data_IF_219975365365
#
_entry.id   IF_219975365365
#
_cell.length_a   1.000
_cell.length_b   1.000
_cell.length_c   1.000
_cell.angle_alpha   90.00
_cell.angle_beta   90.00
_cell.angle_gamma   90.00
#
_symmetry.space_group_name_H-M   'P 1'
#
loop_
_entity.id
_entity.type
_entity.pdbx_description
1 polymer ?
#
# COMPACT_ATOMS: atom_id res chain seq x y z
N UNK A 1 -31.69 -48.75 0.19
CA UNK A 1 -31.00 -47.87 -0.73
C UNK A 1 -30.74 -46.16 -0.29
N UNK A 2 -29.81 -46.08 0.19
CA UNK A 2 -30.10 -45.00 1.07
C UNK A 2 -29.84 -43.50 0.74
N UNK A 3 -30.88 -43.05 -0.04
CA UNK A 3 -30.55 -42.06 -1.02
C UNK A 3 -29.91 -40.46 -0.42
N UNK A 4 -30.33 -40.56 0.72
CA UNK A 4 -29.19 -39.33 1.43
C UNK A 4 -27.57 -39.47 1.35
N UNK A 5 -27.60 -40.57 2.00
CA UNK A 5 -25.82 -40.69 2.01
C UNK A 5 -25.24 -40.57 0.37
N UNK A 6 -26.15 -41.24 -0.64
CA UNK A 6 -25.45 -40.51 -2.06
C UNK A 6 -25.59 -39.44 -2.08
N UNK A 7 -26.49 -38.48 -1.79
CA UNK A 7 -27.21 -37.25 -2.27
C UNK A 7 -25.27 -36.39 -1.45
N UNK A 8 -25.50 -36.32 -0.17
CA UNK A 8 -24.37 -35.80 0.84
C UNK A 8 -22.91 -36.33 -0.27
N UNK A 9 -22.48 -37.85 -0.49
CA UNK A 9 -21.18 -37.96 -1.32
C UNK A 9 -21.13 -36.96 -2.83
N UNK A 10 -22.08 -37.14 -3.62
CA UNK A 10 -22.49 -36.33 -4.73
C UNK A 10 -21.89 -34.71 -4.30
N UNK A 11 -22.43 -34.32 -3.18
CA UNK A 11 -22.13 -33.24 -2.76
C UNK A 11 -20.69 -32.55 -2.53
N UNK A 12 -19.75 -33.75 -1.74
CA UNK A 12 -18.84 -33.23 -1.08
C UNK A 12 -17.61 -33.82 -2.40
N UNK A 13 -18.14 -34.70 -3.64
CA UNK A 13 -17.00 -34.80 -4.82
C UNK A 13 -17.72 -33.75 -5.22
N UNK A 14 -18.89 -32.69 -5.82
CA UNK A 14 -18.67 -31.57 -6.73
C UNK A 14 -18.06 -30.54 -6.20
N UNK A 15 -17.76 -30.36 -4.59
CA UNK A 15 -16.97 -29.38 -3.63
C UNK A 15 -15.71 -29.87 -4.38
N UNK A 16 -15.11 -30.49 -3.74
CA UNK A 16 -13.86 -31.53 -4.16
C UNK A 16 -13.20 -31.13 -5.40
N UNK A 17 -14.34 -31.34 -6.45
CA UNK A 17 -13.71 -31.01 -8.03
C UNK A 17 -13.41 -29.46 -8.21
N UNK A 18 -14.36 -28.60 -7.88
CA UNK A 18 -14.65 -27.35 -7.70
C UNK A 18 -13.18 -26.74 -7.08
N UNK A 19 -13.03 -27.07 -5.24
CA UNK A 19 -11.78 -26.72 -5.18
C UNK A 19 -10.20 -27.05 -5.97
N UNK A 20 -10.42 -28.62 -5.97
CA UNK A 20 -8.90 -29.04 -7.15
C UNK A 20 -8.72 -27.90 -8.32
N UNK A 21 -10.23 -27.45 -9.24
CA UNK A 21 -9.74 -26.48 -10.66
C UNK A 21 -9.47 -25.23 -9.59
N UNK A 22 -10.27 -24.56 -9.04
CA UNK A 22 -9.81 -23.10 -7.94
C UNK A 22 -7.86 -23.60 -8.11
N UNK A 23 -7.16 -24.35 -7.69
CA UNK A 23 -6.11 -24.76 -7.04
C UNK A 23 -5.37 -24.71 -8.38
N UNK A 24 -5.86 -25.51 -9.05
CA UNK A 24 -5.08 -25.59 -10.03
C UNK A 24 -4.91 -24.21 -10.96
N UNK A 25 -6.33 -23.38 -11.11
CA UNK A 25 -6.19 -22.10 -11.83
C UNK A 25 -5.19 -21.30 -11.10
N UNK A 26 -5.39 -21.19 -9.76
CA UNK A 26 -4.40 -20.05 -8.90
C UNK A 26 -3.47 -20.48 -9.12
N UNK A 27 -2.86 -21.69 -9.33
CA UNK A 27 -1.39 -21.77 -9.67
C UNK A 27 -0.75 -21.70 -11.26
N UNK A 28 -1.91 -22.00 -12.21
CA UNK A 28 -1.50 -21.82 -13.05
C UNK A 28 -1.45 -20.11 -13.66
N UNK A 29 -2.51 -19.32 -12.90
CA UNK A 29 -2.53 -17.57 -13.21
C UNK A 29 -1.13 -17.40 -12.35
N UNK A 30 -0.90 -17.95 -11.41
CA UNK A 30 0.46 -17.24 -10.52
C UNK A 30 2.18 -17.89 -11.20
N UNK A 31 1.88 -18.76 -12.20
CA UNK A 31 2.69 -19.18 -13.25
C UNK A 31 3.08 -17.83 -14.10
N UNK A 32 1.88 -17.87 -14.81
CA UNK A 32 1.78 -16.70 -15.99
C UNK A 32 2.07 -15.47 -15.20
N UNK A 33 1.82 -14.81 -14.35
CA UNK A 33 1.97 -14.00 -13.72
C UNK A 33 3.75 -13.33 -13.94
N UNK A 34 4.17 -14.33 -13.16
CA UNK A 34 5.05 -14.65 -12.93
C UNK A 34 6.78 -14.82 -14.41
N UNK A 35 5.90 -15.15 -15.33
CA UNK A 35 6.16 -15.29 -16.86
C UNK A 35 6.21 -13.64 -17.37
N UNK A 36 4.86 -12.93 -16.90
CA UNK A 36 4.68 -11.93 -17.64
C UNK A 36 5.62 -11.08 -16.90
N UNK A 37 6.35 -10.79 -15.88
CA UNK A 37 6.98 -10.02 -14.94
C UNK A 37 8.53 -10.03 -15.19
N UNK A 38 8.99 -11.46 -15.77
CA UNK A 38 10.72 -11.66 -16.71
C UNK A 38 10.61 -11.75 -17.56
N UNK A 39 9.35 -11.33 -18.36
CA UNK A 39 9.23 -11.08 -19.94
C UNK A 39 9.38 -9.27 -19.92
N UNK A 40 8.98 -8.79 -19.11
CA UNK A 40 9.27 -7.41 -18.76
C UNK A 40 10.53 -6.74 -17.90
N UNK A 41 11.07 -7.69 -17.76
CA UNK A 41 12.42 -7.57 -16.98
C UNK A 41 13.33 -7.82 -17.98
N UNK A 42 13.42 -8.69 -19.28
CA UNK A 42 14.00 -8.91 -20.06
C UNK A 42 14.11 -7.77 -21.26
N UNK A 43 13.02 -7.33 -21.56
CA UNK A 43 12.13 -6.88 -23.03
C UNK A 43 12.11 -5.14 -22.25
N UNK A 44 12.16 -5.12 -21.25
CA UNK A 44 11.60 -3.85 -20.55
C UNK A 44 11.88 -2.29 -21.55
N UNK A 45 13.34 -2.08 -22.60
CA UNK A 45 14.01 -1.02 -23.19
C UNK A 45 13.10 -1.19 -24.09
N UNK A 46 12.11 -2.62 -25.30
CA UNK A 46 11.47 -2.45 -26.18
C UNK A 46 10.10 -2.38 -26.05
N UNK A 47 9.36 -2.72 -24.99
CA UNK A 47 8.21 -1.99 -23.72
C UNK A 47 8.19 -0.27 -24.31
N UNK A 48 9.18 0.06 -23.94
CA UNK A 48 9.34 1.47 -23.26
C UNK A 48 9.55 2.21 -25.15
N UNK A 49 10.29 1.71 -25.94
CA UNK A 49 10.51 2.25 -26.96
C UNK A 49 9.59 2.10 -28.23
N UNK A 50 8.80 1.29 -28.20
CA UNK A 50 7.27 0.48 -29.33
C UNK A 50 5.71 1.06 -28.27
N UNK A 51 5.32 1.70 -28.68
CA UNK A 51 3.96 2.19 -28.18
C UNK A 51 3.17 1.20 -28.67
N UNK A 52 3.36 0.93 -30.09
CA UNK A 52 2.30 -0.37 -30.05
C UNK A 52 2.09 -1.79 -29.04
N UNK A 53 3.65 -2.24 -29.14
CA UNK A 53 3.99 -3.16 -28.30
C UNK A 53 3.24 -3.25 -26.32
N UNK A 54 4.10 -1.81 -26.11
CA UNK A 54 3.08 -1.12 -24.72
C UNK A 54 1.96 -1.62 -24.51
N UNK A 55 0.90 -1.06 -25.50
CA UNK A 55 -0.34 -1.16 -25.32
C UNK A 55 -0.97 -2.75 -25.51
N UNK A 56 -0.29 -3.34 -26.31
CA UNK A 56 -0.59 -5.00 -26.18
C UNK A 56 -0.71 -5.19 -24.72
N UNK A 57 1.08 -5.22 -24.32
CA UNK A 57 1.38 -5.77 -23.07
C UNK A 57 0.86 -5.43 -22.31
N UNK A 58 0.03 -4.04 -22.12
CA UNK A 58 -0.66 -3.28 -20.89
C UNK A 58 -2.18 -4.30 -20.82
N UNK A 59 -2.46 -3.94 -22.02
CA UNK A 59 -3.85 -5.26 -22.04
C UNK A 59 -4.00 -6.78 -21.96
N UNK A 60 -2.64 -7.34 -21.72
CA UNK A 60 -2.01 -8.55 -21.38
C UNK A 60 -1.90 -9.10 -19.89
N UNK A 61 -1.41 -7.78 -19.67
CA UNK A 61 -0.87 -8.25 -17.85
C UNK A 61 -2.30 -7.23 -17.15
N UNK A 62 -3.29 -6.31 -17.82
CA UNK A 62 -4.65 -5.91 -17.18
C UNK A 62 -5.64 -7.57 -16.75
N UNK A 63 -5.96 -8.33 -18.47
CA UNK A 63 -6.61 -9.16 -18.89
C UNK A 63 -5.82 -10.14 -17.62
N UNK A 64 -4.98 -10.69 -16.98
CA UNK A 64 -4.20 -11.49 -16.10
C UNK A 64 -4.37 -11.01 -14.29
N UNK A 65 -5.17 -9.86 -14.35
CA UNK A 65 -4.88 -9.12 -13.22
C UNK A 65 -3.66 -8.56 -12.36
N UNK A 66 -2.51 -8.04 -13.34
CA UNK A 66 -1.38 -7.52 -13.09
C UNK A 66 -2.05 -5.83 -13.57
N UNK A 67 -2.14 -5.04 -13.04
CA UNK A 67 -1.59 -3.12 -13.36
C UNK A 67 -0.62 -3.33 -14.12
N UNK A 68 -0.48 -2.31 -14.84
CA UNK A 68 0.67 -2.25 -15.56
C UNK A 68 1.59 -1.54 -14.85
N UNK A 69 1.18 -0.46 -13.81
CA UNK A 69 1.67 0.65 -13.36
C UNK A 69 3.02 -0.31 -12.40
N UNK A 70 1.95 -1.53 -11.46
CA UNK A 70 2.61 -2.54 -10.37
C UNK A 70 3.87 -3.02 -11.11
N UNK A 71 3.98 -3.39 -12.54
CA UNK A 71 5.11 -3.52 -13.43
C UNK A 71 6.37 -2.90 -13.21
N UNK A 72 5.85 -1.55 -12.93
CA UNK A 72 7.02 -0.58 -12.46
C UNK A 72 7.83 -1.16 -11.50
N UNK A 73 7.27 -1.30 -10.45
CA UNK A 73 7.15 -2.12 -8.95
C UNK A 73 8.51 -3.22 -9.21
N UNK A 74 7.58 -4.44 -9.89
CA UNK A 74 8.23 -5.61 -9.91
C UNK A 74 9.45 -5.45 -11.04
N UNK A 75 9.60 -4.79 -11.96
CA UNK A 75 10.66 -4.68 -12.94
C UNK A 75 12.09 -4.42 -11.92
N UNK A 76 12.68 -5.11 -12.79
CA UNK A 76 14.15 -5.25 -11.86
C UNK A 76 14.71 -3.89 -11.20
N UNK A 77 15.06 -4.24 -10.00
CA UNK A 77 16.07 -3.16 -9.45
C UNK A 77 17.02 -2.10 -9.85
N UNK A 78 17.51 -2.48 -11.12
CA UNK A 78 18.66 -2.26 -12.24
C UNK A 78 18.16 -1.14 -12.72
N UNK A 79 17.07 -0.30 -13.18
CA UNK A 79 15.93 0.87 -12.99
C UNK A 79 15.66 1.32 -11.94
N UNK A 80 16.27 1.84 -10.72
CA UNK A 80 15.97 2.49 -9.64
C UNK A 80 15.25 3.55 -9.87
N UNK A 81 14.91 4.55 -10.62
CA UNK A 81 14.38 5.25 -11.46
C UNK A 81 12.76 4.96 -11.32
N UNK A 82 12.60 3.61 -12.08
CA UNK A 82 10.93 3.82 -12.33
C UNK A 82 10.58 2.81 -11.10
N UNK A 83 11.36 2.14 -10.14
CA UNK A 83 10.87 1.32 -9.00
C UNK A 83 10.43 2.93 -8.01
N UNK A 84 11.21 4.02 -7.65
CA UNK A 84 10.42 4.91 -7.19
C UNK A 84 9.53 5.98 -7.54
N UNK A 85 9.56 5.80 -9.20
CA UNK A 85 8.38 6.23 -9.65
C UNK A 85 7.13 5.20 -9.31
N UNK A 86 7.41 4.27 -9.10
CA UNK A 86 6.12 3.14 -9.22
C UNK A 86 5.55 3.37 -7.63
N UNK A 87 6.62 3.84 -6.81
CA UNK A 87 6.48 3.66 -5.21
C UNK A 87 5.79 5.07 -4.59
N UNK A 88 6.31 6.07 -5.98
CA UNK A 88 5.49 7.05 -5.74
C UNK A 88 3.77 6.74 -5.58
N UNK A 89 3.42 6.75 -7.04
CA UNK A 89 2.00 6.10 -6.95
C UNK A 89 1.14 5.82 -6.45
N UNK A 90 1.59 4.68 -6.09
CA UNK A 90 1.59 3.77 -4.99
C UNK A 90 1.46 4.46 -3.80
N UNK A 91 2.37 4.89 -3.30
CA UNK A 91 2.34 6.12 -1.55
C UNK A 91 0.83 6.93 -1.78
N UNK A 92 1.04 7.50 -3.11
CA UNK A 92 -0.28 8.51 -3.46
C UNK A 92 -1.97 7.92 -3.70
N UNK A 93 -2.03 6.81 -4.02
CA UNK A 93 -2.95 5.88 -3.90
C UNK A 93 -3.40 5.19 -2.80
N UNK A 94 -2.51 5.21 -1.70
CA UNK A 94 -2.80 4.40 -0.19
C UNK A 94 -2.93 6.07 0.67
N UNK A 95 -2.17 6.88 0.07
CA UNK A 95 -2.61 8.29 1.25
C UNK A 95 -4.09 8.90 0.43
N UNK A 96 -4.76 8.65 -1.04
CA UNK A 96 -5.98 8.82 -1.31
C UNK A 96 -7.03 7.98 -0.91
N UNK A 97 -6.93 6.72 -0.52
CA UNK A 97 -7.88 5.74 -0.21
C UNK A 97 -7.93 5.61 1.63
N UNK A 98 -6.92 5.69 2.41
CA UNK A 98 -6.79 5.61 3.48
C UNK A 98 -6.99 7.38 4.13
N UNK A 99 -7.74 8.19 3.46
CA UNK A 99 -7.55 9.74 3.99
C UNK A 99 -9.06 9.71 4.68
N UNK A 100 -9.69 9.07 4.92
CA UNK A 100 -11.12 8.94 5.47
C UNK A 100 -11.12 8.31 6.92
N UNK A 101 -9.88 7.56 6.94
CA UNK A 101 -10.19 6.84 7.95
C UNK A 101 -8.67 7.22 9.04
N UNK A 102 -7.74 7.75 8.50
CA UNK A 102 -6.55 9.00 9.19
C UNK A 102 -6.59 10.32 9.08
N UNK A 103 -7.63 10.55 8.48
CA UNK A 103 -7.30 12.11 8.12
C UNK A 103 -6.59 13.36 7.36
N UNK A 104 -5.42 12.19 6.73
CA UNK A 104 -4.06 12.70 6.04
C UNK A 104 -3.20 12.64 6.73
N UNK A 105 -2.61 11.63 7.59
CA UNK A 105 -1.36 11.07 8.38
C UNK A 105 -1.09 9.57 8.54
N UNK A 106 -0.47 8.80 8.15
CA UNK A 106 -0.05 7.58 8.47
C UNK A 106 1.23 7.89 8.89
N UNK A 107 1.82 6.14 9.86
CA UNK A 107 3.16 6.28 10.20
C UNK A 107 3.80 5.59 9.32
N UNK A 108 4.81 5.73 8.66
CA UNK A 108 5.83 5.06 7.61
C UNK A 108 5.84 3.71 7.73
N UNK A 109 5.34 2.98 9.15
CA UNK A 109 5.24 1.52 9.77
C UNK A 109 4.08 0.96 8.83
N UNK A 110 3.12 1.66 8.86
CA UNK A 110 1.58 1.16 8.55
C UNK A 110 1.88 1.23 7.48
N UNK A 111 2.19 2.62 6.62
CA UNK A 111 2.12 3.08 5.16
C UNK A 111 3.59 1.77 4.07
N UNK A 112 4.43 1.49 5.09
CA UNK A 112 5.11 -0.13 4.52
C UNK A 112 4.23 -1.41 4.49
N UNK A 113 3.38 -1.69 5.43
CA UNK A 113 3.17 -2.61 6.13
C UNK A 113 1.74 -2.55 4.76
N UNK A 114 0.81 -1.96 4.56
CA UNK A 114 0.09 -1.75 3.59
C UNK A 114 0.31 -1.99 1.74
N UNK A 115 1.51 -0.80 1.35
CA UNK A 115 2.38 -1.56 0.26
C UNK A 115 3.02 -2.82 0.15
N UNK A 116 3.18 -3.47 1.05
CA UNK A 116 3.70 -4.74 0.97
C UNK A 116 2.57 -5.79 0.96
N UNK A 117 1.44 -5.83 1.57
CA UNK A 117 0.34 -6.52 1.66
C UNK A 117 -1.26 -6.08 0.82
N UNK A 118 -0.57 -5.41 -0.26
CA UNK A 118 -1.79 -5.38 -1.08
C UNK A 118 -0.98 -5.61 -2.75
N UNK A 119 0.41 -6.46 -2.68
CA UNK A 119 0.97 -6.84 -3.99
C UNK A 119 1.12 -8.62 -4.09
N UNK A 120 0.48 -8.53 -5.01
CA UNK A 120 0.40 -10.58 -5.61
C UNK A 120 1.51 -10.83 -5.63
N UNK A 121 2.91 -10.19 -5.64
CA UNK A 121 4.37 -10.01 -5.65
C UNK A 121 5.17 -9.45 -4.96
N UNK A 122 5.86 -10.56 -4.01
CA UNK A 122 6.55 -9.64 -2.75
C UNK A 122 7.61 -8.80 -3.14
N UNK A 123 7.75 -7.32 -2.34
CA UNK A 123 8.41 -6.33 -2.76
C UNK A 123 9.39 -6.18 -1.41
N UNK A 124 10.53 -5.94 -1.54
CA UNK A 124 10.93 -5.81 -0.37
C UNK A 124 10.90 -4.23 -0.31
N UNK A 125 10.58 -3.59 0.47
CA UNK A 125 10.42 -1.96 0.23
C UNK A 125 10.55 -1.92 2.44
N UNK A 126 12.14 -0.48 2.17
CA UNK A 126 12.54 -0.29 3.46
C UNK A 126 11.98 1.21 3.54
N UNK A 127 12.24 1.78 4.98
CA UNK A 127 11.85 3.27 4.94
C UNK A 127 12.85 4.34 3.98
N UNK A 128 13.99 3.91 3.64
CA UNK A 128 14.26 5.05 2.82
C UNK A 128 13.90 5.24 1.65
N UNK A 129 13.52 3.55 0.99
CA UNK A 129 12.75 3.49 -0.07
C UNK A 129 11.87 4.44 -0.28
N UNK A 130 10.92 4.36 0.79
CA UNK A 130 9.71 5.50 1.03
C UNK A 130 10.37 6.91 1.20
N UNK A 131 11.10 7.22 2.33
CA UNK A 131 12.21 8.70 1.88
C UNK A 131 12.68 9.25 0.70
N UNK A 132 13.54 8.40 -0.46
CA UNK A 132 13.72 8.45 -1.55
C UNK A 132 12.44 9.22 -2.60
N UNK A 133 11.13 7.87 -2.86
CA UNK A 133 9.90 8.26 -3.27
C UNK A 133 9.57 9.96 -2.91
N UNK A 134 9.22 9.99 -1.52
CA UNK A 134 8.38 11.21 -0.80
C UNK A 134 9.55 12.70 -1.63
N UNK A 135 10.64 12.32 -1.59
CA UNK A 135 11.50 13.59 -2.47
C UNK A 135 11.40 13.52 -3.71
N UNK A 136 11.17 12.61 -4.67
CA UNK A 136 10.46 13.18 -5.99
C UNK A 136 9.24 13.74 -5.69
N UNK A 137 8.29 13.19 -4.78
CA UNK A 137 6.89 13.94 -4.61
C UNK A 137 7.24 15.40 -4.21
N UNK A 138 8.29 15.64 -3.30
CA UNK A 138 8.17 17.46 -3.44
C UNK A 138 9.09 18.27 -4.41
N UNK A 139 9.28 17.44 -5.05
CA UNK A 139 9.73 18.21 -6.83
C UNK A 139 8.54 18.57 -7.33
N UNK A 140 7.67 18.06 -7.09
CA UNK A 140 6.43 18.21 -7.78
C UNK A 140 5.51 19.11 -6.81
N UNK A 141 5.41 19.21 -5.90
CA UNK A 141 4.74 19.99 -4.90
C UNK A 141 4.87 19.69 -3.89
N UNK A 142 4.49 20.51 -2.82
CA UNK A 142 4.34 20.71 -0.73
C UNK A 142 3.32 19.72 -0.43
N UNK A 143 2.34 18.68 -1.07
CA UNK A 143 1.59 18.23 -0.66
C UNK A 143 1.93 16.81 0.65
N UNK A 144 3.11 16.39 0.59
CA UNK A 144 3.44 15.27 1.47
C UNK A 144 4.57 15.65 2.38
N UNK A 145 4.88 15.63 3.66
CA UNK A 145 5.61 15.82 4.08
C UNK A 145 6.41 14.84 5.47
N UNK A 146 7.13 14.54 5.16
CA UNK A 146 7.62 14.09 6.79
C UNK A 146 7.52 14.30 8.13
N UNK A 147 7.19 13.95 9.03
CA UNK A 147 6.86 14.16 10.12
C UNK A 147 7.62 13.33 11.35
N UNK A 148 8.09 13.85 12.81
CA UNK A 148 8.50 12.80 13.48
C UNK A 148 7.67 13.24 15.06
N UNK A 149 6.88 12.17 15.15
CA UNK A 149 6.09 12.19 16.45
C UNK A 149 6.82 11.11 17.35
N UNK A 150 6.84 11.35 18.43
CA UNK A 150 7.72 10.45 19.68
C UNK A 150 8.50 9.40 18.63
N UNK A 151 9.93 9.98 18.18
CA UNK A 151 10.49 9.39 17.56
C UNK A 151 10.63 8.35 16.35
N UNK A 152 8.71 8.46 16.00
CA UNK A 152 8.41 7.59 14.96
C UNK A 152 8.52 8.63 13.74
N UNK A 153 8.28 8.38 12.32
CA UNK A 153 8.24 8.84 11.30
C UNK A 153 6.54 8.72 10.49
N UNK A 154 6.30 9.82 10.41
CA UNK A 154 4.77 9.95 9.82
C UNK A 154 4.85 10.38 8.40
N UNK A 155 3.66 9.80 7.85
CA UNK A 155 3.67 10.73 6.60
C UNK A 155 2.17 12.00 6.60
N UNK A 156 2.30 12.73 6.66
CA UNK A 156 1.35 13.90 6.25
C UNK A 156 0.98 14.20 5.36
N UNK A 157 -0.18 14.17 4.54
CA UNK A 157 -0.56 14.22 3.12
C UNK A 157 -1.78 15.11 2.90
N UNK A 158 -2.46 15.75 4.07
CA UNK A 158 -3.75 16.78 4.17
C UNK A 158 -3.56 17.59 2.69
N UNK A 159 -4.65 18.22 2.13
CA UNK A 159 -5.07 18.74 1.13
C UNK A 159 -4.96 20.39 1.32
N UNK A 160 -4.49 20.38 2.79
CA UNK A 160 -4.27 22.29 3.54
C UNK A 160 -3.32 22.57 3.08
N UNK A 161 -2.87 23.48 2.62
CA UNK A 161 -2.72 24.48 2.04
C UNK A 161 -2.72 25.36 3.07
N UNK A 162 -1.89 24.67 4.29
CA UNK A 162 -2.33 25.15 6.06
C UNK A 162 -1.09 24.37 6.52
N UNK A 163 -0.46 25.63 7.62
CA UNK A 163 1.15 25.59 8.13
C UNK A 163 1.51 24.01 8.93
N UNK A 164 2.41 23.34 8.92
CA UNK A 164 3.00 22.56 9.68
C UNK A 164 2.25 21.82 10.53
N UNK A 165 1.88 20.42 10.97
CA UNK A 165 1.32 20.79 12.66
C UNK A 165 1.81 21.33 14.06
N UNK A 166 0.89 22.38 14.35
CA UNK A 166 0.98 22.89 15.52
C UNK A 166 2.47 22.63 16.25
N UNK A 167 2.74 22.67 17.21
CA UNK A 167 3.62 22.18 18.49
C UNK A 167 2.55 21.49 18.97
N UNK A 168 0.93 22.59 19.49
CA UNK A 168 -0.17 21.55 20.28
C UNK A 168 -0.48 20.53 19.70
N UNK A 169 -0.60 20.21 18.34
CA UNK A 169 -0.81 19.63 17.53
C UNK A 169 -0.12 18.12 18.15
N UNK A 170 1.03 18.46 17.64
CA UNK A 170 1.80 17.54 18.14
C UNK A 170 1.99 17.03 19.21
N UNK A 171 1.07 17.70 20.74
CA UNK A 171 1.79 17.31 21.79
C UNK A 171 0.88 16.11 22.01
N UNK A 172 -0.39 16.70 21.48
CA UNK A 172 -1.46 15.65 21.50
C UNK A 172 -1.50 14.55 21.09
N UNK A 173 -0.73 14.32 19.69
CA UNK A 173 -0.57 13.06 19.39
C UNK A 173 0.86 12.38 19.99
N UNK A 174 1.55 13.05 20.85
CA UNK A 174 2.04 12.38 21.39
C UNK A 174 1.80 11.68 23.05
N UNK A 175 0.85 12.75 23.47
CA UNK A 175 0.77 11.79 24.57
C UNK A 175 -1.01 10.97 23.97
N UNK A 176 -1.65 10.97 23.14
CA UNK A 176 -2.46 9.90 22.31
C UNK A 176 -1.17 8.88 22.37
N UNK A 177 -0.38 8.58 21.94
CA UNK A 177 0.56 7.11 21.77
C UNK A 177 0.95 6.41 23.28
N UNK A 178 1.07 8.09 24.37
CA UNK A 178 1.12 6.99 25.51
C UNK A 178 0.11 6.55 26.29
N UNK A 179 -0.85 7.15 26.00
CA UNK A 179 -2.38 7.05 26.40
C UNK A 179 -3.42 5.56 26.11
N UNK A 180 -3.14 4.74 25.07
CA UNK A 180 -3.39 4.12 24.40
C UNK A 180 -4.80 4.57 22.92
N UNK A 181 -4.23 5.52 22.69
CA UNK A 181 -4.59 5.54 21.10
C UNK A 181 -5.68 6.88 21.29
N UNK A 182 -5.82 7.42 22.33
CA UNK A 182 -7.06 8.65 22.56
C UNK A 182 -6.70 9.43 23.61
N UNK A 183 -7.07 10.78 23.38
CA UNK A 183 -7.00 11.91 24.36
C UNK A 183 -7.92 12.20 25.18
N UNK A 184 -8.30 12.70 26.38
CA UNK A 184 -9.56 12.55 26.59
C UNK A 184 -9.34 14.47 26.96
N UNK A 185 -10.01 15.38 27.70
CA UNK A 185 -10.28 16.52 27.89
C UNK A 185 -10.67 16.12 29.34
N UNK A 186 -9.69 15.74 30.43
CA UNK A 186 -10.08 15.80 31.99
C UNK A 186 -10.63 17.44 32.31
N UNK A 187 -11.68 17.58 32.75
CA UNK A 187 -11.61 18.96 33.28
C UNK A 187 -11.65 18.95 34.19
N UNK A 188 -10.05 18.93 34.73
CA UNK A 188 -9.92 19.22 35.71
C UNK A 188 -10.06 20.45 36.24
N UNK A 189 -11.49 20.99 37.11
CA UNK A 189 -11.71 21.75 37.89
C UNK A 189 -10.83 21.62 39.17
N UNK A 190 -9.78 21.69 39.19
CA UNK A 190 -8.59 21.80 40.48
C UNK A 190 -8.75 23.07 40.98
N UNK A 191 -9.80 23.23 41.95
CA UNK A 191 -9.47 23.85 43.17
C UNK A 191 -8.04 24.52 43.01
N UNK A 192 -7.92 25.73 42.65
CA UNK A 192 -6.22 26.25 43.23
C UNK A 192 -6.92 26.21 44.52
N UNK A 193 -5.67 25.77 45.15
CA UNK A 193 -5.80 26.52 46.93
C UNK A 193 -4.79 27.28 46.58
N UNK A 194 -5.83 28.42 47.22
CA UNK A 194 -5.34 29.65 47.68
C UNK A 194 -4.51 29.37 49.09
N UNK A 195 -3.54 29.28 49.00
CA UNK A 195 -2.26 30.01 50.14
C UNK A 195 -1.89 30.86 49.71
N UNK A 196 -1.76 31.85 50.86
CA UNK A 196 -1.00 32.75 50.88
C UNK A 196 0.83 33.11 50.45
#
# INVERSE_FOLDING_TARGET
>A
MNRQEDRDAYTQLGRSLNERHIDQLSTQLSVFQSAVINFANEHGDEIKSNGEFRNKFAQISQSIGIDPLELLLYTSKNKRENFYVGLVVRIIEICQSTRDLNGGLISLKELISIVKDTHTVHIDINQNDIEQSLSMLNTLGNGYEILTINDKKWLKYTSAIGDNLSIDQKKVYELCGFMGGYVTISNNSLLIPTLF
#
